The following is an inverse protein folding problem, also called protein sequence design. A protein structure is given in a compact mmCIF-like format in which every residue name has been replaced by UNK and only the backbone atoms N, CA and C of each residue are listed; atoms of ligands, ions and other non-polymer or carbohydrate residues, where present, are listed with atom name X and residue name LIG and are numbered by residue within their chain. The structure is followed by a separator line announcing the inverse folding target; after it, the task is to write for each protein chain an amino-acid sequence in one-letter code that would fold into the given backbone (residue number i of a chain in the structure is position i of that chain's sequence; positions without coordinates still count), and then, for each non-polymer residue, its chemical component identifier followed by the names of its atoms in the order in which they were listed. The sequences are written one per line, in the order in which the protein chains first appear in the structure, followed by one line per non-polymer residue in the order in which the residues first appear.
data_IF_817048151099
#
_entry.id   IF_817048151099
#
_cell.length_a   1.000
_cell.length_b   1.000
_cell.length_c   1.000
_cell.angle_alpha   90.00
_cell.angle_beta   90.00
_cell.angle_gamma   90.00
#
_symmetry.space_group_name_H-M   'P 1'
#
loop_
_entity.id
_entity.type
_entity.pdbx_description
1 polymer ?
#
# COMPACT_ATOMS: atom_id res chain seq x y z
N UNK A 1 23.72 0.40 -8.67
CA UNK A 1 22.19 0.16 -7.62
C UNK A 1 23.44 -0.96 -7.02
N UNK A 2 22.26 -1.42 -5.48
CA UNK A 2 22.32 -2.33 -4.84
C UNK A 2 21.04 -3.51 -4.90
N UNK A 3 21.50 -4.83 -5.24
CA UNK A 3 20.62 -6.09 -5.71
C UNK A 3 19.69 -5.94 -4.45
N UNK A 4 18.37 -5.49 -4.70
CA UNK A 4 17.47 -5.93 -3.30
C UNK A 4 16.23 -6.43 -4.02
N UNK A 5 15.28 -7.40 -3.14
CA UNK A 5 14.56 -7.75 -3.40
C UNK A 5 13.20 -7.78 -2.82
N UNK A 6 12.11 -7.70 -2.85
CA UNK A 6 10.71 -6.71 -2.29
C UNK A 6 10.71 -8.92 -1.55
N UNK A 7 10.26 -8.11 -0.29
CA UNK A 7 9.49 -9.09 0.63
C UNK A 7 8.49 -9.22 0.67
N UNK A 8 7.60 -8.01 1.27
CA UNK A 8 5.87 -7.49 1.52
C UNK A 8 6.20 -6.41 1.35
N UNK A 9 4.61 -5.67 1.02
CA UNK A 9 4.19 -4.32 1.25
C UNK A 9 3.00 -4.76 2.08
N UNK A 10 3.34 -3.97 3.17
CA UNK A 10 1.95 -3.84 3.62
C UNK A 10 1.93 -1.83 3.44
N UNK A 11 0.33 -1.95 2.97
CA UNK A 11 -0.40 -0.22 2.81
C UNK A 11 -1.45 0.21 3.24
N UNK A 12 -1.50 1.06 3.76
CA UNK A 12 -2.79 1.86 4.56
C UNK A 12 -3.04 3.22 4.20
N UNK A 13 -4.42 3.48 3.06
CA UNK A 13 -4.51 4.42 2.68
C UNK A 13 -6.08 5.12 4.14
N UNK A 14 -5.52 6.43 3.76
CA UNK A 14 -6.12 7.14 5.02
C UNK A 14 -7.29 8.14 4.49
N UNK A 15 -8.48 8.05 4.69
CA UNK A 15 -9.60 8.78 3.69
C UNK A 15 -11.09 8.48 4.42
N UNK A 16 -11.74 9.41 4.40
CA UNK A 16 -13.17 9.27 5.13
C UNK A 16 -14.24 8.34 3.95
N UNK A 17 -13.72 9.41 2.58
CA UNK A 17 -15.10 8.49 1.24
C UNK A 17 -14.01 9.14 -0.18
N UNK A 18 -14.92 8.04 -0.77
CA UNK A 18 -15.44 6.66 -0.72
C UNK A 18 -14.62 5.62 0.46
N UNK A 19 -15.27 4.47 0.51
CA UNK A 19 -14.63 3.43 1.12
C UNK A 19 -14.36 3.07 -0.06
N UNK A 20 -12.92 2.19 0.51
CA UNK A 20 -12.16 1.45 -0.25
C UNK A 20 -12.41 -0.12 -0.43
N UNK A 21 -13.17 -0.87 0.95
CA UNK A 21 -12.99 -2.06 0.86
C UNK A 21 -13.42 -2.58 -0.59
N UNK A 22 -13.82 -2.40 -1.60
CA UNK A 22 -14.37 -3.00 -2.91
C UNK A 22 -13.02 -3.06 -4.02
N UNK A 23 -12.29 -1.96 -4.11
CA UNK A 23 -10.97 -1.80 -4.44
C UNK A 23 -9.88 -2.14 -4.17
N UNK A 24 -10.04 -2.90 -3.08
CA UNK A 24 -8.39 -3.58 -2.54
C UNK A 24 -8.13 -4.30 -2.83
N UNK A 25 -8.76 -5.30 -3.85
CA UNK A 25 -8.30 -6.43 -4.76
C UNK A 25 -7.49 -5.86 -5.93
N UNK A 26 -7.91 -4.76 -6.39
CA UNK A 26 -7.71 -4.48 -7.84
C UNK A 26 -6.22 -3.21 -7.33
N UNK A 27 -6.20 -2.62 -6.30
CA UNK A 27 -5.34 -1.53 -5.85
C UNK A 27 -3.97 -2.93 -5.54
N UNK A 28 -4.01 -3.87 -4.87
CA UNK A 28 -3.57 -4.66 -4.86
C UNK A 28 -2.34 -5.56 -6.24
N UNK A 29 -3.29 -5.91 -7.27
CA UNK A 29 -3.15 -6.42 -8.58
C UNK A 29 -2.48 -5.22 -9.45
N UNK A 30 -2.64 -3.93 -9.08
CA UNK A 30 -2.03 -2.87 -9.61
C UNK A 30 -0.50 -2.80 -8.83
N UNK A 31 -0.14 -3.23 -7.57
CA UNK A 31 1.12 -2.58 -7.26
C UNK A 31 1.89 -4.10 -7.70
N UNK A 32 1.68 -4.92 -7.39
CA UNK A 32 1.63 -6.38 -7.68
C UNK A 32 2.62 -6.29 -9.15
N UNK A 33 1.43 -6.11 -9.96
CA UNK A 33 1.81 -5.65 -11.33
C UNK A 33 2.94 -4.49 -12.06
N UNK A 34 2.98 -3.91 -11.32
CA UNK A 34 3.62 -2.69 -11.12
C UNK A 34 5.08 -3.09 -10.86
N UNK A 35 4.98 -3.85 -9.61
CA UNK A 35 6.58 -4.21 -8.83
C UNK A 35 6.81 -5.43 -9.57
N UNK A 36 6.41 -6.01 -10.45
CA UNK A 36 6.58 -7.42 -10.79
C UNK A 36 6.70 -8.50 -9.91
N UNK A 37 5.88 -8.47 -8.80
CA UNK A 37 5.55 -9.27 -7.40
C UNK A 37 4.59 -10.19 -7.04
N UNK A 38 4.27 -10.95 -6.25
CA UNK A 38 3.29 -11.86 -6.43
C UNK A 38 2.23 -11.07 -5.53
N UNK A 39 1.06 -10.89 -5.99
CA UNK A 39 -0.09 -10.77 -5.21
C UNK A 39 -0.36 -10.55 -3.46
N UNK A 40 0.32 -11.93 -3.07
CA UNK A 40 0.26 -12.22 -1.72
C UNK A 40 1.48 -11.83 -1.21
N UNK A 41 2.46 -11.03 -1.65
CA UNK A 41 3.10 -10.00 -1.25
C UNK A 41 2.97 -8.81 -0.65
N UNK A 42 1.82 -8.63 -1.60
CA UNK A 42 0.96 -7.40 -1.53
C UNK A 42 0.04 -7.01 -0.50
N UNK A 43 -0.45 -6.37 0.90
CA UNK A 43 -1.38 -5.65 1.49
C UNK A 43 -1.81 -4.54 1.36
N UNK A 44 -2.93 -4.28 1.21
CA UNK A 44 -3.37 -2.77 1.57
C UNK A 44 -4.63 -2.71 2.54
N UNK A 45 -4.83 -2.07 3.16
CA UNK A 45 -5.57 -1.53 4.12
C UNK A 45 -6.63 -0.09 3.66
N UNK A 46 -7.21 0.47 4.81
CA UNK A 46 -7.73 1.33 4.51
C UNK A 46 -8.93 1.68 5.96
N UNK A 47 -8.68 2.81 6.51
CA UNK A 47 -9.28 3.80 7.29
C UNK A 47 -9.71 4.94 7.45
N UNK A 48 -10.41 5.55 8.06
CA UNK A 48 -10.51 7.10 8.05
C UNK A 48 -9.48 7.89 9.60
N UNK A 49 -9.81 9.11 9.36
CA UNK A 49 -8.82 9.95 10.66
C UNK A 49 -10.21 10.12 11.35
N UNK A 50 -11.11 9.56 11.69
CA UNK A 50 -12.09 9.85 12.34
C UNK A 50 -12.33 11.25 12.59
N UNK A 51 -12.45 12.09 11.26
CA UNK A 51 -13.04 12.92 10.94
C UNK A 51 -11.69 14.26 11.96
N UNK A 52 -10.52 13.89 12.19
CA UNK A 52 -9.60 14.70 12.27
C UNK A 52 -8.31 14.99 11.45
N UNK A 53 -8.46 16.34 11.34
CA UNK A 53 -7.26 16.98 10.29
C UNK A 53 -7.80 17.13 9.04
N UNK A 54 -6.50 17.99 8.49
CA UNK A 54 -7.17 17.85 6.83
C UNK A 54 -8.08 16.75 6.14
N UNK A 55 -7.42 15.38 6.18
CA UNK A 55 -8.41 13.87 5.67
C UNK A 55 -9.61 13.83 6.39
N UNK A 56 -9.54 14.37 7.83
CA UNK A 56 -11.36 14.11 8.50
C UNK A 56 -12.00 15.55 7.93
N UNK A 57 -12.02 16.53 7.19
CA UNK A 57 -12.34 17.36 6.85
C UNK A 57 -12.64 17.38 5.22
N UNK A 58 -12.36 15.97 4.90
CA UNK A 58 -12.10 15.64 3.18
C UNK A 58 -11.29 16.67 2.08
N UNK A 59 -10.62 17.16 2.51
CA UNK A 59 -9.60 17.85 1.97
C UNK A 59 -7.88 17.42 1.09
N UNK A 60 -8.18 16.18 1.86
CA UNK A 60 -7.28 15.51 1.08
C UNK A 60 -6.86 13.84 1.78
N UNK A 61 -5.95 13.15 1.10
CA UNK A 61 -5.73 11.32 1.30
C UNK A 61 -4.44 10.71 2.09
N UNK A 62 -4.24 10.80 2.74
CA UNK A 62 -2.99 10.06 3.18
C UNK A 62 -2.53 8.65 2.76
N UNK A 63 -1.56 8.54 2.56
CA UNK A 63 -0.90 6.64 2.38
C UNK A 63 0.36 6.06 3.02
N UNK A 64 0.78 5.48 3.29
CA UNK A 64 1.59 4.88 3.99
C UNK A 64 2.04 3.61 3.59
N UNK A 65 3.09 3.54 3.56
CA UNK A 65 3.59 1.54 3.15
C UNK A 65 4.83 1.47 3.43
N UNK A 66 4.98 0.27 4.13
CA UNK A 66 6.33 -0.47 4.69
C UNK A 66 6.51 -1.31 3.60
N UNK A 67 7.72 -1.64 3.40
CA UNK A 67 8.43 -2.25 2.69
C UNK A 67 9.73 -3.32 3.26
N UNK A 68 9.61 -4.66 3.62
CA UNK A 68 10.54 -5.22 4.05
C UNK A 68 11.24 -5.54 2.51
N UNK A 69 12.64 -5.48 2.62
CA UNK A 69 13.61 -5.72 1.59
C UNK A 69 14.74 -7.03 2.24
N UNK A 70 15.15 -7.52 1.24
CA UNK A 70 16.52 -8.59 1.54
C UNK A 70 16.95 -8.35 0.21
N UNK A 71 18.38 -8.13 1.02
CA UNK A 71 19.82 -8.03 -0.54
C UNK A 71 19.28 -9.63 -1.28
N UNK A 72 20.10 -9.19 -2.53
CA UNK A 72 19.98 -10.30 -3.29
C UNK A 72 21.39 -10.57 -3.74
N UNK A 73 21.88 -11.51 -2.94
CA UNK A 73 23.36 -11.63 -3.00
C UNK A 73 23.85 -12.35 -4.08
N UNK A 74 23.14 -12.94 -4.90
CA UNK A 74 23.30 -13.66 -6.33
C UNK A 74 23.52 -15.15 -5.99
N UNK A 75 23.09 -16.23 -6.40
CA UNK A 75 23.44 -17.58 -6.61
C UNK A 75 24.71 -17.56 -6.96
#
# INVERSE_FOLDING_TARGET
EKMFRISNIDSTVVMERPKLKNYILEIRKSIASILRININQVSVKATTSEKLGFVGNEEGVKAFATVLLFEDLGD
#
